data_IF_591286272175
#
_entry.id   IF_591286272175
#
_cell.length_a   1.000
_cell.length_b   1.000
_cell.length_c   1.000
_cell.angle_alpha   90.00
_cell.angle_beta   90.00
_cell.angle_gamma   90.00
#
_symmetry.space_group_name_H-M   'P 1'
#
loop_
_entity.id
_entity.type
_entity.pdbx_description
1 polymer ?
#
# COMPACT_ATOMS: atom_id res chain seq x y z
N UNK A 1 -9.80 17.01 -13.85
CA UNK A 1 -10.36 16.96 -12.76
C UNK A 1 -10.31 15.60 -12.23
N UNK A 2 -8.94 15.40 -11.78
CA UNK A 2 -8.70 13.92 -11.65
C UNK A 2 -9.87 13.00 -10.33
N UNK A 3 -10.68 12.46 -10.84
CA UNK A 3 -11.20 11.39 -9.76
C UNK A 3 -10.60 10.42 -9.02
N UNK A 4 -9.74 10.85 -8.39
CA UNK A 4 -8.94 9.57 -7.21
C UNK A 4 -10.09 9.17 -7.19
N UNK A 5 -10.15 7.67 -7.13
CA UNK A 5 -11.32 6.46 -6.66
C UNK A 5 -10.93 5.89 -5.87
N UNK A 6 -11.33 6.47 -4.87
CA UNK A 6 -11.06 5.67 -3.10
C UNK A 6 -11.15 4.14 -3.55
N UNK A 7 -10.03 4.24 -3.60
CA UNK A 7 -9.68 2.37 -2.90
C UNK A 7 -9.30 2.43 -1.94
N UNK A 8 -10.32 1.04 -1.26
CA UNK A 8 -10.11 0.73 0.27
C UNK A 8 -8.92 -0.31 -0.21
N UNK A 9 -8.33 -0.28 0.47
CA UNK A 9 -6.69 -0.72 1.03
C UNK A 9 -7.20 -1.60 2.32
N UNK A 10 -7.24 -3.01 1.77
CA UNK A 10 -7.12 -4.23 2.69
C UNK A 10 -6.09 -4.48 3.43
N UNK A 11 -5.58 -4.21 4.49
CA UNK A 11 -4.15 -5.00 5.09
C UNK A 11 -5.03 -5.62 5.94
N UNK A 12 -4.18 -6.95 5.43
CA UNK A 12 -4.97 -8.44 6.72
C UNK A 12 -3.63 -8.68 7.11
N UNK A 13 -3.52 -8.51 8.61
CA UNK A 13 -2.44 -8.82 9.65
C UNK A 13 -2.95 -10.36 10.34
N UNK A 14 -2.35 -11.45 10.28
CA UNK A 14 -2.20 -12.59 11.10
C UNK A 14 -1.16 -12.51 12.34
N UNK A 15 -2.17 -12.50 13.54
CA UNK A 15 -1.13 -12.96 14.55
C UNK A 15 -1.29 -14.47 14.80
N UNK A 16 0.00 -14.94 13.84
CA UNK A 16 -0.18 -16.22 14.17
C UNK A 16 2.30 -16.44 14.61
N UNK A 17 2.05 -16.70 15.83
CA UNK A 17 3.40 -17.34 15.96
C UNK A 17 3.61 -18.44 15.07
N UNK A 18 4.87 -18.85 14.01
CA UNK A 18 5.36 -19.94 13.74
C UNK A 18 5.94 -20.52 14.59
N UNK A 19 5.52 -21.35 15.85
CA UNK A 19 5.67 -22.02 16.45
C UNK A 19 7.16 -23.38 15.81
N UNK A 20 8.16 -22.65 15.79
CA UNK A 20 9.44 -24.36 15.35
C UNK A 20 9.24 -25.20 16.62
N UNK A 21 8.56 -26.22 16.69
CA UNK A 21 8.89 -27.55 17.31
C UNK A 21 10.32 -27.90 16.58
N UNK A 22 11.19 -27.84 17.22
CA UNK A 22 12.68 -29.02 16.92
C UNK A 22 11.97 -30.51 17.04
N UNK A 23 12.65 -31.34 15.92
CA UNK A 23 12.66 -32.81 15.87
C UNK A 23 13.76 -33.20 17.12
N UNK A 24 13.39 -33.69 18.10
CA UNK A 24 14.08 -34.93 19.05
C UNK A 24 13.24 -36.36 18.48
N UNK A 25 14.58 -37.51 18.06
CA UNK A 25 14.01 -38.48 18.18
C UNK A 25 13.60 -39.19 19.32
N UNK A 26 12.73 -40.24 19.18
CA UNK A 26 12.27 -41.89 19.39
C UNK A 26 10.96 -42.65 19.22
N UNK A 27 11.49 -43.68 18.70
CA UNK A 27 10.90 -44.70 18.27
C UNK A 27 9.53 -45.46 19.35
N UNK A 28 7.95 -45.83 18.97
CA UNK A 28 7.63 -46.70 19.46
C UNK A 28 6.41 -46.18 19.61
N UNK A 29 4.99 -47.22 18.98
CA UNK A 29 3.77 -47.49 18.66
C UNK A 29 3.20 -48.72 19.18
N UNK A 30 2.40 -48.98 19.78
CA UNK A 30 0.76 -48.00 20.07
C UNK A 30 0.05 -48.83 21.00
N UNK A 31 -0.71 -47.69 21.78
CA UNK A 31 -2.04 -47.94 22.58
C UNK A 31 -2.83 -47.11 22.42
N UNK A 32 -4.05 -47.42 21.81
CA UNK A 32 -5.26 -46.74 21.82
C UNK A 32 -6.30 -45.83 23.04
N UNK A 33 -5.89 -44.51 23.13
CA UNK A 33 -7.21 -43.51 23.41
C UNK A 33 -7.42 -42.70 22.99
N UNK A 34 -9.11 -42.88 23.55
CA UNK A 34 -9.75 -41.67 22.84
C UNK A 34 -9.91 -40.11 23.21
N UNK A 35 -8.76 -39.92 22.73
CA UNK A 35 -8.40 -38.21 22.73
C UNK A 35 -9.79 -37.37 22.71
N UNK A 36 -10.51 -36.87 23.49
CA UNK A 36 -11.77 -35.90 23.28
C UNK A 36 -10.82 -35.14 22.22
N UNK A 37 -11.75 -34.51 21.51
CA UNK A 37 -11.88 -33.58 20.55
C UNK A 37 -11.97 -32.31 21.63
N UNK A 38 -10.70 -31.38 22.05
CA UNK A 38 -10.32 -30.18 22.77
C UNK A 38 -11.12 -29.24 21.70
N UNK A 39 -12.11 -28.68 21.90
CA UNK A 39 -12.67 -28.00 20.90
C UNK A 39 -11.77 -26.43 21.20
N UNK A 40 -10.47 -25.99 20.50
CA UNK A 40 -9.96 -25.09 21.12
C UNK A 40 -10.97 -24.23 19.90
N UNK A 41 -11.46 -23.15 20.99
CA UNK A 41 -12.44 -22.28 20.16
C UNK A 41 -10.91 -21.49 18.97
N UNK A 42 -11.34 -21.10 17.47
CA UNK A 42 -10.60 -21.01 16.90
C UNK A 42 -10.16 -19.03 17.52
N UNK A 43 -8.86 -19.08 17.74
CA UNK A 43 -8.50 -17.67 18.53
C UNK A 43 -8.86 -16.42 17.67
N UNK A 44 -9.65 -15.34 18.52
CA UNK A 44 -10.68 -14.66 17.69
C UNK A 44 -9.78 -13.36 16.86
N UNK A 45 -10.39 -13.20 15.84
CA UNK A 45 -9.56 -13.00 14.50
C UNK A 45 -10.21 -11.15 14.72
N UNK A 46 -9.83 -10.13 14.93
CA UNK A 46 -9.56 -8.54 14.45
C UNK A 46 -9.20 -8.40 13.54
N UNK A 47 -10.18 -8.09 12.67
CA UNK A 47 -10.06 -7.44 11.56
C UNK A 47 -10.18 -6.02 11.59
N UNK A 48 -9.21 -5.12 11.29
CA UNK A 48 -9.17 -3.33 11.36
C UNK A 48 -9.49 -3.31 9.52
N UNK A 49 -10.70 -2.22 9.26
CA UNK A 49 -10.48 -2.07 8.33
C UNK A 49 -10.61 -0.21 8.45
N UNK A 50 -9.40 -0.02 7.56
CA UNK A 50 -9.20 1.50 7.73
C UNK A 50 -9.47 2.54 6.66
N UNK A 51 -10.26 3.79 6.82
CA UNK A 51 -10.23 4.98 5.15
C UNK A 51 -8.65 5.42 5.43
N UNK A 52 -8.52 5.61 4.13
CA UNK A 52 -7.14 6.16 3.67
C UNK A 52 -6.83 7.99 4.16
N UNK A 53 -7.80 8.74 3.00
CA UNK A 53 -7.79 10.40 3.39
C UNK A 53 -8.70 10.49 4.79
N UNK A 54 -8.13 11.55 4.81
CA UNK A 54 -8.77 12.65 6.43
C UNK A 54 -9.33 11.71 7.49
N UNK A 55 -8.13 10.09 7.23
CA UNK A 55 -8.24 9.40 8.49
C UNK A 55 -6.72 8.84 8.82
N UNK A 56 -6.10 8.53 7.55
CA UNK A 56 -4.67 8.04 7.82
C UNK A 56 -4.13 9.12 7.48
N UNK A 57 -4.03 9.66 6.30
CA UNK A 57 -3.41 10.99 5.92
C UNK A 57 -4.44 12.07 5.98
N UNK A 58 -3.84 13.54 5.79
CA UNK A 58 -4.58 14.57 5.21
C UNK A 58 -4.63 15.17 4.06
N UNK A 59 -4.26 14.49 2.86
CA UNK A 59 -3.79 15.38 1.43
C UNK A 59 -5.05 15.96 1.08
N UNK A 60 -6.25 15.95 0.99
CA UNK A 60 -7.40 16.41 0.22
C UNK A 60 -7.82 17.56 1.14
N UNK A 61 -7.92 18.05 2.33
CA UNK A 61 -8.38 18.75 3.00
C UNK A 61 -6.79 19.73 2.73
N UNK A 62 -5.73 19.23 2.75
CA UNK A 62 -4.62 20.26 2.62
C UNK A 62 -4.86 20.86 1.33
N UNK A 63 -5.28 20.37 0.27
CA UNK A 63 -5.40 20.94 -1.20
C UNK A 63 -6.44 21.36 -1.23
N UNK A 64 -7.71 21.24 -0.56
CA UNK A 64 -8.98 22.14 -0.69
C UNK A 64 -8.86 23.50 0.62
N UNK A 65 -7.59 23.45 1.25
CA UNK A 65 -7.76 24.46 2.38
C UNK A 65 -8.35 23.85 3.67
N UNK A 66 -9.44 23.66 3.37
CA UNK A 66 -10.34 22.80 4.74
C UNK A 66 -10.37 22.10 6.04
N UNK A 67 -8.61 21.86 6.16
CA UNK A 67 -7.92 21.63 7.00
C UNK A 67 -7.95 22.77 7.75
N UNK A 68 -7.15 23.87 7.33
CA UNK A 68 -6.82 25.32 8.12
C UNK A 68 -7.83 25.96 8.62
N UNK A 69 -9.04 25.99 7.68
CA UNK A 69 -10.26 27.08 8.30
C UNK A 69 -10.42 26.12 9.44
N UNK A 70 -10.84 25.03 9.88
CA UNK A 70 -11.12 24.77 10.70
C UNK A 70 -10.43 24.63 12.40
N UNK A 71 -8.95 25.87 11.85
CA UNK A 71 -8.43 26.09 12.80
C UNK A 71 -9.10 27.34 13.38
N UNK A 72 -10.00 28.31 12.83
CA UNK A 72 -9.89 30.05 12.71
C UNK A 72 -9.50 30.56 13.12
N UNK A 73 -8.28 30.19 12.05
CA UNK A 73 -7.14 31.24 11.25
C UNK A 73 -6.31 31.02 12.39
N UNK A 74 -5.72 30.34 13.03
CA UNK A 74 -5.26 29.93 13.52
C UNK A 74 -3.67 28.91 13.04
N UNK A 75 -3.86 28.66 11.62
CA UNK A 75 -2.99 27.84 10.88
C UNK A 75 -2.94 28.98 9.60
N UNK A 76 -1.89 29.00 8.71
CA UNK A 76 -1.43 29.37 7.74
C UNK A 76 -1.91 29.03 6.46
N UNK A 77 -2.81 28.85 6.04
CA UNK A 77 -3.95 28.86 4.49
C UNK A 77 -3.29 27.62 3.59
N UNK A 78 -2.19 29.09 3.59
CA UNK A 78 -1.34 28.90 2.17
C UNK A 78 -0.73 28.59 2.16
N UNK A 79 0.36 27.75 3.55
CA UNK A 79 1.46 27.11 3.21
C UNK A 79 0.42 25.46 3.68
N UNK A 80 -0.41 25.36 3.73
CA UNK A 80 -1.60 24.01 3.94
C UNK A 80 -1.40 23.45 1.97
N UNK A 81 -1.66 24.91 1.19
CA UNK A 81 -2.47 23.94 0.20
C UNK A 81 -1.21 24.18 -0.45
N UNK A 82 0.59 24.70 -0.07
CA UNK A 82 1.14 24.43 -0.87
C UNK A 82 1.93 23.44 -0.17
N UNK A 83 1.99 22.89 0.71
CA UNK A 83 2.33 21.35 1.22
C UNK A 83 1.33 19.77 0.44
N UNK A 84 -0.06 20.46 0.35
CA UNK A 84 -1.14 19.40 -0.45
C UNK A 84 -0.66 19.50 -1.56
N UNK A 85 0.21 20.56 -2.17
CA UNK A 85 0.46 20.35 -3.88
C UNK A 85 1.92 19.75 -3.91
N UNK A 86 2.83 20.02 -3.22
CA UNK A 86 3.99 19.24 -3.33
C UNK A 86 3.74 17.71 -3.02
N UNK A 87 3.15 17.53 -2.28
CA UNK A 87 2.72 16.12 -1.91
C UNK A 87 2.00 15.59 -3.64
N UNK A 88 1.05 15.99 -3.90
CA UNK A 88 0.18 15.48 -5.31
C UNK A 88 1.05 15.47 -6.16
N UNK A 89 1.89 16.56 -6.80
CA UNK A 89 3.19 16.46 -7.49
C UNK A 89 3.77 15.00 -7.48
N UNK A 90 4.64 14.77 -5.98
CA UNK A 90 5.24 14.00 -5.76
C UNK A 90 5.16 12.18 -5.95
N UNK A 91 3.49 12.46 -5.68
CA UNK A 91 2.97 11.19 -5.76
C UNK A 91 2.53 10.89 -7.19
N UNK A 92 2.08 11.58 -7.76
CA UNK A 92 1.57 11.60 -9.35
C UNK A 92 3.40 10.88 -10.10
N UNK A 93 4.46 11.95 -9.59
CA UNK A 93 5.38 11.65 -10.51
C UNK A 93 5.79 10.19 -10.07
N UNK A 94 5.73 9.88 -9.23
CA UNK A 94 6.20 8.48 -8.73
C UNK A 94 5.22 7.53 -9.31
N UNK A 95 3.78 8.07 -9.31
CA UNK A 95 3.09 6.91 -9.74
C UNK A 95 3.57 6.93 -11.31
N UNK A 96 3.95 7.44 -12.11
CA UNK A 96 4.04 7.59 -13.72
C UNK A 96 5.64 6.93 -13.99
N UNK A 97 6.79 7.34 -12.98
CA UNK A 97 7.80 6.91 -12.99
C UNK A 97 8.22 5.27 -12.77
N UNK A 98 6.81 5.32 -11.60
CA UNK A 98 7.78 3.36 -11.27
C UNK A 98 6.30 2.72 -11.07
N UNK A 99 5.05 3.04 -11.36
CA UNK A 99 3.91 2.23 -11.29
C UNK A 99 3.13 2.46 -12.58
N UNK A 100 3.58 2.62 -13.57
CA UNK A 100 3.06 3.02 -15.40
C UNK A 100 1.87 3.29 -14.93
N UNK A 101 1.21 4.93 -14.36
CA UNK A 101 0.27 5.32 -13.81
C UNK A 101 -0.53 5.63 -15.06
N UNK A 102 0.13 6.29 -16.25
CA UNK A 102 -0.12 6.85 -17.64
C UNK A 102 -0.71 5.75 -17.92
N UNK A 103 -0.50 4.66 -18.49
CA UNK A 103 -0.37 3.60 -19.44
C UNK A 103 -1.75 3.08 -18.78
N UNK A 104 -2.29 2.80 -17.31
CA UNK A 104 -3.12 1.91 -16.84
C UNK A 104 -3.67 2.78 -17.01
N UNK A 105 -3.94 4.26 -16.50
CA UNK A 105 -5.17 5.11 -16.75
C UNK A 105 -5.82 5.52 -18.31
N UNK A 106 -4.90 5.50 -18.72
CA UNK A 106 -4.95 5.85 -20.25
C UNK A 106 -6.14 4.64 -20.87
N UNK A 107 -6.34 3.78 -20.54
CA UNK A 107 -6.94 2.32 -21.31
C UNK A 107 -7.83 2.00 -19.94
N UNK A 108 -8.10 2.87 -18.94
CA UNK A 108 -9.55 2.73 -18.15
C UNK A 108 -9.39 1.74 -17.22
N UNK A 109 -8.02 1.12 -17.44
CA UNK A 109 -7.97 -0.39 -16.17
C UNK A 109 -8.07 -0.16 -14.81
N UNK A 110 -8.97 0.05 -14.40
CA UNK A 110 -9.48 0.11 -12.67
C UNK A 110 -9.45 -1.21 -12.54
N UNK A 111 -8.63 -2.22 -12.02
CA UNK A 111 -8.99 -2.94 -10.50
C UNK A 111 -9.11 -2.81 -9.29
N UNK A 112 -9.64 -3.87 -8.51
CA UNK A 112 -10.12 -3.30 -7.15
C UNK A 112 -8.65 -3.85 -6.24
N UNK A 113 -7.89 -4.82 -6.77
CA UNK A 113 -6.91 -4.93 -6.09
C UNK A 113 -5.46 -5.71 -6.77
N UNK A 114 -4.17 -5.99 -6.51
CA UNK A 114 -3.46 -5.93 -7.85
C UNK A 114 -3.19 -7.25 -8.14
N UNK A 115 -4.01 -8.51 -7.39
CA UNK A 115 -3.85 -9.65 -7.79
C UNK A 115 -5.26 -10.18 -8.95
N UNK A 116 -5.62 -8.74 -9.56
CA UNK A 116 -6.70 -9.15 -10.33
C UNK A 116 -6.81 -9.75 -11.50
N UNK A 117 -5.17 -9.57 -11.87
CA UNK A 117 -4.88 -10.26 -13.09
C UNK A 117 -4.09 -11.49 -13.20
N UNK A 118 -4.25 -11.84 -11.68
CA UNK A 118 -2.97 -12.80 -11.25
C UNK A 118 -2.49 -13.82 -12.67
N UNK A 119 -4.37 -14.72 -13.06
CA UNK A 119 -4.06 -15.44 -13.62
C UNK A 119 -3.71 -15.33 -15.23
N UNK A 120 -3.62 -14.35 -15.63
CA UNK A 120 -3.41 -13.76 -16.87
C UNK A 120 -1.53 -13.98 -16.81
N UNK A 121 -0.82 -13.92 -16.24
CA UNK A 121 0.85 -14.13 -15.62
C UNK A 121 0.72 -15.19 -15.73
N UNK A 122 1.94 -15.39 -17.08
CA UNK A 122 3.15 -16.76 -17.09
C UNK A 122 4.04 -16.99 -16.60
N UNK A 123 4.37 -16.00 -15.69
CA UNK A 123 5.58 -16.20 -14.93
C UNK A 123 6.61 -15.76 -15.46
N UNK A 124 7.02 -15.38 -16.55
CA UNK A 124 8.14 -15.13 -17.36
C UNK A 124 9.05 -14.04 -16.99
N UNK A 125 10.14 -14.18 -17.15
CA UNK A 125 10.79 -13.08 -16.36
C UNK A 125 10.85 -11.75 -17.42
N UNK A 126 10.85 -10.82 -16.49
CA UNK A 126 10.76 -9.10 -17.34
C UNK A 126 11.79 -8.83 -17.12
N UNK A 127 13.03 -8.53 -16.62
CA UNK A 127 14.13 -8.14 -16.67
C UNK A 127 14.63 -7.55 -17.71
N UNK A 128 14.26 -7.82 -19.12
CA UNK A 128 14.95 -7.20 -20.32
C UNK A 128 13.22 -6.97 -21.03
N UNK A 129 12.15 -7.10 -20.36
CA UNK A 129 11.08 -6.44 -20.90
C UNK A 129 10.66 -4.85 -21.44
N UNK A 130 10.49 -4.67 -22.51
CA UNK A 130 10.26 -3.74 -23.14
C UNK A 130 9.09 -3.20 -22.74
N UNK A 131 8.39 -2.49 -21.67
CA UNK A 131 7.15 -2.08 -21.30
C UNK A 131 6.80 -0.92 -22.50
N UNK A 132 7.16 -0.42 -22.96
CA UNK A 132 7.23 1.00 -23.99
C UNK A 132 6.68 0.55 -25.62
N UNK A 133 7.34 -0.86 -25.67
CA UNK A 133 6.86 -1.20 -27.25
C UNK A 133 6.52 -2.76 -27.21
N UNK A 134 5.48 -2.81 -25.99
CA UNK A 134 5.17 -4.58 -25.81
C UNK A 134 3.74 -4.42 -26.83
N UNK A 135 2.98 -3.31 -27.31
CA UNK A 135 1.88 -3.06 -27.63
C UNK A 135 0.45 -3.25 -27.39
N UNK A 136 1.05 -2.72 -26.32
CA UNK A 136 -0.37 -2.53 -24.99
C UNK A 136 -1.02 -2.01 -25.60
N UNK A 137 -2.66 -2.06 -26.05
CA UNK A 137 -3.72 -0.91 -26.71
C UNK A 137 -4.84 -2.06 -26.83
N UNK A 138 -6.14 -0.92 -26.55
CA UNK A 138 -7.65 -2.41 -27.21
C UNK A 138 -7.61 -2.49 -28.17
N UNK A 139 -8.30 -4.04 -27.73
CA UNK A 139 -8.97 -4.30 -26.88
C UNK A 139 -8.83 -5.39 -25.71
N UNK A 140 -9.50 -5.71 -24.82
CA UNK A 140 -9.34 -6.27 -23.28
C UNK A 140 -9.14 -7.63 -23.47
N UNK A 141 -8.40 -7.84 -24.49
CA UNK A 141 -8.25 -9.86 -24.81
C UNK A 141 -7.13 -10.33 -23.96
N UNK A 142 -6.73 -11.96 -23.86
CA UNK A 142 -5.87 -12.22 -23.01
C UNK A 142 -4.51 -12.01 -23.19
N UNK A 143 -4.10 -11.57 -24.23
CA UNK A 143 -2.93 -10.99 -24.52
C UNK A 143 -2.83 -9.98 -23.99
N UNK A 144 -3.37 -8.70 -23.82
CA UNK A 144 -3.48 -7.46 -22.96
C UNK A 144 -3.71 -7.67 -22.08
N UNK A 145 -4.74 -8.55 -20.89
CA UNK A 145 -4.77 -9.31 -19.67
C UNK A 145 -3.61 -9.45 -19.25
N UNK A 146 -2.81 -10.09 -19.92
CA UNK A 146 -0.97 -10.71 -19.73
C UNK A 146 -0.08 -9.27 -19.23
N UNK A 147 -0.01 -8.68 -20.63
CA UNK A 147 1.09 -7.60 -20.24
C UNK A 147 0.34 -6.24 -19.21
N UNK A 148 -0.96 -6.46 -18.91
CA UNK A 148 -1.00 -5.45 -17.89
C UNK A 148 -0.77 -6.25 -16.60
N UNK A 149 -0.85 -8.07 -16.82
CA UNK A 149 -0.27 -8.41 -15.48
C UNK A 149 1.03 -8.27 -14.88
N UNK A 150 1.80 -8.53 -16.32
CA UNK A 150 3.22 -8.12 -15.85
C UNK A 150 3.11 -6.58 -15.41
N UNK A 151 2.83 -5.45 -15.72
CA UNK A 151 2.77 -4.10 -14.73
C UNK A 151 2.55 -4.21 -13.49
N UNK A 152 1.25 -5.09 -13.19
CA UNK A 152 0.99 -5.56 -11.57
C UNK A 152 2.69 -6.41 -11.04
N UNK A 153 2.88 -6.85 -11.30
CA UNK A 153 4.15 -8.02 -11.24
C UNK A 153 4.87 -6.82 -10.48
N UNK A 154 5.44 -5.92 -11.69
CA UNK A 154 6.36 -5.08 -11.11
C UNK A 154 5.83 -4.12 -10.15
N UNK A 155 4.87 -3.49 -10.02
CA UNK A 155 3.91 -2.51 -8.92
C UNK A 155 3.88 -3.38 -7.73
N UNK A 156 3.24 -4.59 -7.77
CA UNK A 156 3.77 -5.22 -6.29
C UNK A 156 5.52 -5.53 -6.23
N UNK A 157 6.32 -5.69 -6.49
CA UNK A 157 7.75 -5.78 -6.57
C UNK A 157 8.54 -4.92 -6.36
N UNK A 158 7.97 -3.56 -6.67
CA UNK A 158 8.50 -2.27 -6.50
C UNK A 158 8.04 -1.72 -5.07
N UNK A 159 6.63 -1.88 -4.76
CA UNK A 159 5.87 -1.72 -3.78
C UNK A 159 6.34 -2.93 -2.15
N UNK A 160 6.73 -3.41 -2.44
CA UNK A 160 7.43 -4.89 -1.32
C UNK A 160 9.02 -4.21 -1.59
N UNK A 161 9.52 -4.10 -2.56
CA UNK A 161 11.17 -3.30 -2.07
C UNK A 161 10.80 -1.90 -1.17
N UNK A 162 9.60 -1.09 -1.42
CA UNK A 162 10.01 0.12 -0.64
C UNK A 162 10.23 1.31 -1.37
N UNK A 163 9.95 2.96 -0.86
CA UNK A 163 10.17 3.86 -1.39
C UNK A 163 11.95 4.01 -1.44
N UNK A 164 12.48 3.74 -0.39
CA UNK A 164 14.07 4.12 -0.13
C UNK A 164 14.45 2.91 -1.50
N UNK A 165 14.46 2.39 -1.75
CA UNK A 165 15.13 1.18 -2.69
C UNK A 165 15.02 1.40 -4.06
N UNK A 166 13.72 2.49 -4.46
CA UNK A 166 13.13 2.92 -5.58
C UNK A 166 13.81 4.32 -5.82
N UNK A 167 13.61 5.27 -4.89
CA UNK A 167 14.34 6.86 -4.93
C UNK A 167 15.83 7.10 -4.96
N UNK A 168 16.41 7.93 -5.36
CA UNK A 168 17.49 8.00 -5.19
C UNK A 168 18.02 9.29 -4.13
N UNK A 169 18.63 9.17 -3.35
CA UNK A 169 18.65 9.78 -2.07
C UNK A 169 18.37 11.56 -1.92
N UNK A 170 18.73 11.57 -3.01
CA UNK A 170 18.14 13.63 -2.93
C UNK A 170 16.69 13.34 -2.67
N UNK A 171 15.69 12.61 -4.00
CA UNK A 171 14.27 12.39 -3.91
C UNK A 171 14.01 11.92 -2.15
N UNK A 172 14.60 11.04 -1.83
CA UNK A 172 14.41 11.12 -0.39
C UNK A 172 14.60 11.86 0.43
N UNK A 173 15.51 12.65 0.49
CA UNK A 173 15.63 13.40 1.30
C UNK A 173 14.54 14.86 1.47
N UNK A 174 14.41 14.67 0.08
CA UNK A 174 12.89 15.48 0.00
C UNK A 174 11.87 15.76 0.01
N UNK A 175 11.25 14.13 0.54
CA UNK A 175 10.46 13.62 0.93
C UNK A 175 10.42 13.62 2.90
N UNK A 176 11.16 13.11 3.31
CA UNK A 176 11.58 12.89 4.68
C UNK A 176 11.45 14.46 5.00
N UNK A 177 12.15 15.77 4.35
CA UNK A 177 11.89 17.12 4.58
C UNK A 177 10.33 17.78 4.53
N UNK A 178 9.37 17.12 3.13
CA UNK A 178 8.14 17.82 3.21
C UNK A 178 7.54 17.04 4.00
N UNK A 179 7.55 15.56 4.68
CA UNK A 179 6.97 14.41 5.71
C UNK A 179 7.01 15.62 7.10
N UNK A 180 8.22 16.07 7.69
CA UNK A 180 8.24 16.51 8.57
C UNK A 180 7.51 17.91 8.83
N UNK A 181 7.67 18.25 7.52
CA UNK A 181 6.90 19.97 7.14
C UNK A 181 5.43 20.34 7.40
N UNK A 182 4.99 18.60 6.51
CA UNK A 182 3.39 18.08 6.91
C UNK A 182 3.01 17.52 8.55
N UNK A 183 3.80 16.86 9.30
CA UNK A 183 3.75 16.65 10.68
C UNK A 183 3.82 17.48 11.26
N UNK A 184 4.71 18.42 11.35
CA UNK A 184 4.90 20.09 12.54
C UNK A 184 3.64 20.70 11.82
N UNK A 185 2.59 20.72 10.17
CA UNK A 185 1.83 21.96 10.74
C UNK A 185 0.91 21.21 10.73
N UNK A 186 0.45 20.02 10.67
CA UNK A 186 -0.86 19.23 11.09
C UNK A 186 -1.29 18.64 12.59
N UNK A 187 -0.14 19.38 13.48
CA UNK A 187 -0.26 19.17 14.82
C UNK A 187 0.00 17.26 15.24
N UNK A 188 1.26 16.65 14.08
CA UNK A 188 1.61 15.64 14.53
C UNK A 188 0.30 14.58 14.48
N UNK A 189 -0.81 14.55 13.18
CA UNK A 189 -1.37 14.09 12.56
C UNK A 189 -1.07 12.32 12.66
N UNK A 190 -0.10 12.60 11.37
CA UNK A 190 1.21 11.68 10.67
C UNK A 190 1.83 10.50 11.65
N UNK A 191 2.32 11.19 12.62
CA UNK A 191 3.18 10.56 13.95
C UNK A 191 2.19 9.69 14.45
N UNK A 192 0.71 10.65 15.19
CA UNK A 192 0.33 10.01 16.03
C UNK A 192 -0.56 8.80 15.29
N UNK A 193 -0.55 8.53 14.61
CA UNK A 193 -1.07 7.48 13.60
C UNK A 193 -0.24 6.18 13.51
N UNK A 194 1.41 6.33 13.43
CA UNK A 194 2.28 6.00 13.65
C UNK A 194 2.21 4.91 15.08
N UNK A 195 2.25 5.97 16.42
CA UNK A 195 2.54 5.78 17.14
C UNK A 195 1.11 4.85 17.59
N UNK A 196 0.54 4.94 17.50
CA UNK A 196 -1.19 4.46 17.55
C UNK A 196 -0.61 2.35 17.17
N UNK A 197 0.15 2.30 15.79
CA UNK A 197 0.64 1.23 15.40
C UNK A 197 1.40 0.30 16.43
N UNK A 198 2.45 1.36 17.00
CA UNK A 198 3.63 0.69 18.09
C UNK A 198 2.76 0.32 19.15
N UNK A 199 2.16 0.80 19.88
CA UNK A 199 1.31 0.58 21.27
C UNK A 199 0.40 -0.56 20.71
N UNK A 200 -0.10 -0.71 19.52
CA UNK A 200 -1.15 -1.81 19.67
C UNK A 200 -0.45 -3.27 19.39
N UNK A 201 1.11 -3.06 18.82
CA UNK A 201 2.16 -4.17 19.12
C UNK A 201 2.82 -4.75 20.01
N UNK A 202 2.51 -3.66 21.22
CA UNK A 202 3.09 -4.18 22.73
C UNK A 202 1.81 -4.87 23.51
N UNK A 203 1.02 -4.73 22.86
CA UNK A 203 -0.81 -5.34 23.75
C UNK A 203 -0.74 -6.38 22.88
#
# INVERSE_FOLDING_TARGET
MVHVQVGIKVKIYSKVPIAHTGMSSEAGMPKHETQGFSSSIPPKLDVYIWDMDETLILLNSLLKSSYAEGFNGLKDVQKGVEIGKMWENLILQLCDDYFFYEQIENLNYHTPFLDALAQYDDGRDLSNYDFNHDELSPPDDDANKRKLAYRHRVIAQNYLQGLHNILDHEAQKFWDELYDKTDEYTDRWLSSGMFSNYMNSIA
#
